data_IF_721920658280
#
_entry.id   IF_721920658280
#
_cell.length_a   1.000
_cell.length_b   1.000
_cell.length_c   1.000
_cell.angle_alpha   90.00
_cell.angle_beta   90.00
_cell.angle_gamma   90.00
#
_symmetry.space_group_name_H-M   'P 1'
#
loop_
_entity.id
_entity.type
_entity.pdbx_description
1 polymer ?
#
# COMPACT_ATOMS: atom_id res chain seq x y z
N UNK A 1 7.45 -18.17 8.07
CA UNK A 1 6.03 -17.58 7.85
C UNK A 1 6.87 -15.81 7.25
N UNK A 2 6.44 -15.72 5.98
CA UNK A 2 7.27 -14.53 5.50
C UNK A 2 6.30 -14.23 4.49
N UNK A 3 4.97 -14.60 3.93
CA UNK A 3 4.25 -14.45 3.24
C UNK A 3 3.28 -13.34 3.17
N UNK A 4 2.84 -13.44 4.50
CA UNK A 4 1.64 -12.74 4.96
C UNK A 4 2.04 -11.49 5.26
N UNK A 5 2.67 -10.68 5.21
CA UNK A 5 3.77 -9.40 5.36
C UNK A 5 3.26 -8.79 3.95
N UNK A 6 3.95 -9.93 3.18
CA UNK A 6 4.51 -9.33 1.42
C UNK A 6 3.03 -9.25 0.58
N UNK A 7 1.82 -10.17 1.50
CA UNK A 7 1.01 -9.81 0.79
C UNK A 7 -0.32 -9.00 0.82
N UNK A 8 0.17 -8.24 2.48
CA UNK A 8 -0.53 -7.19 2.78
C UNK A 8 -0.41 -5.81 2.43
N UNK A 9 1.20 -5.72 2.19
CA UNK A 9 1.77 -4.78 1.02
C UNK A 9 1.09 -4.53 -0.19
N UNK A 10 0.83 -5.40 -0.59
CA UNK A 10 0.75 -5.22 -2.43
C UNK A 10 -1.11 -4.91 -1.95
N UNK A 11 -1.32 -5.53 -1.13
CA UNK A 11 -3.37 -5.21 -0.86
C UNK A 11 -3.32 -3.39 -0.75
N UNK A 12 -2.39 -3.21 0.11
CA UNK A 12 -1.70 -1.81 0.27
C UNK A 12 -1.97 -0.62 -0.54
N UNK A 13 -0.79 -1.02 -1.47
CA UNK A 13 -0.33 -0.60 -2.69
C UNK A 13 -1.80 -0.88 -3.84
N UNK A 14 -2.57 -1.11 -3.74
CA UNK A 14 -3.58 -1.55 -4.81
C UNK A 14 -4.55 -0.62 -4.06
N UNK A 15 -5.07 -0.55 -2.98
CA UNK A 15 -5.96 0.03 -2.45
C UNK A 15 -5.32 1.64 -2.65
N UNK A 16 -4.00 2.44 -2.14
CA UNK A 16 -3.51 3.90 -2.74
C UNK A 16 -3.75 4.00 -3.97
N UNK A 17 -3.25 2.75 -5.10
CA UNK A 17 -3.36 3.42 -6.55
C UNK A 17 -4.95 3.79 -6.67
N UNK A 18 -6.37 2.68 -6.15
CA UNK A 18 -7.18 2.70 -7.05
C UNK A 18 -7.50 4.36 -6.01
N UNK A 19 -7.39 4.99 -4.98
CA UNK A 19 -8.03 6.12 -4.24
C UNK A 19 -7.11 7.14 -5.10
N UNK A 20 -5.74 7.45 -5.50
CA UNK A 20 -5.10 8.25 -6.27
C UNK A 20 -5.77 8.83 -7.36
N UNK A 21 -5.93 7.32 -8.41
CA UNK A 21 -6.53 7.59 -9.79
C UNK A 21 -7.35 7.19 -9.93
N UNK A 22 -8.73 6.51 -8.85
CA UNK A 22 -10.26 6.57 -9.00
C UNK A 22 -10.15 5.12 -10.53
N UNK A 23 -9.18 5.17 -11.25
CA UNK A 23 -9.12 3.92 -12.09
C UNK A 23 -9.23 2.62 -11.68
N UNK A 24 -9.96 1.73 -12.83
CA UNK A 24 -9.54 0.65 -12.57
C UNK A 24 -8.25 -0.42 -12.32
N UNK A 25 -8.66 -1.15 -11.26
CA UNK A 25 -7.39 -2.31 -11.18
C UNK A 25 -7.25 -3.32 -12.18
N UNK A 26 -6.35 -3.42 -13.12
CA UNK A 26 -6.32 -4.88 -13.74
C UNK A 26 -5.07 -5.95 -13.19
N UNK A 27 -4.20 -5.55 -12.84
CA UNK A 27 -3.12 -6.43 -11.66
C UNK A 27 -2.31 -5.92 -11.04
N UNK A 28 -1.78 -6.64 -9.88
CA UNK A 28 -0.79 -6.06 -9.25
C UNK A 28 -0.17 -7.19 -8.66
N UNK A 29 1.48 -7.10 -8.82
CA UNK A 29 2.61 -7.98 -9.18
C UNK A 29 3.58 -7.23 -8.26
N UNK A 30 4.70 -8.30 -7.72
CA UNK A 30 6.44 -7.56 -7.45
C UNK A 30 6.86 -7.51 -8.45
N UNK A 31 7.98 -6.79 -8.56
CA UNK A 31 8.63 -6.88 -9.45
C UNK A 31 10.50 -6.61 -8.92
N UNK A 32 11.05 -7.04 -9.05
CA UNK A 32 12.46 -6.41 -8.68
C UNK A 32 13.18 -5.47 -9.46
N UNK A 33 12.98 -4.40 -9.07
CA UNK A 33 13.71 -2.61 -9.13
C UNK A 33 14.90 -2.50 -8.78
N UNK A 34 16.25 -2.42 -8.82
CA UNK A 34 17.18 -1.57 -8.29
C UNK A 34 17.53 -2.53 -6.71
N UNK A 35 17.84 -3.72 -7.23
CA UNK A 35 18.11 -4.60 -5.72
C UNK A 35 17.02 -5.20 -4.68
N UNK A 36 15.68 -4.40 -4.73
CA UNK A 36 14.35 -4.64 -4.07
C UNK A 36 13.46 -4.90 -4.98
N UNK A 37 12.08 -5.84 -4.11
CA UNK A 37 11.31 -6.31 -5.16
C UNK A 37 10.37 -4.80 -4.25
N UNK A 38 9.75 -4.31 -5.37
CA UNK A 38 8.38 -3.31 -5.17
C UNK A 38 6.96 -3.76 -6.15
N UNK A 39 6.07 -3.12 -5.39
CA UNK A 39 4.58 -3.18 -5.78
C UNK A 39 4.46 -2.80 -6.78
N UNK A 40 3.92 -3.74 -7.79
CA UNK A 40 3.87 -2.73 -9.72
C UNK A 40 2.44 -3.49 -9.55
N UNK A 41 1.49 -1.77 -9.71
CA UNK A 41 0.18 -1.84 -10.27
C UNK A 41 -0.15 -1.54 -11.33
N UNK A 42 -0.84 -2.67 -12.10
CA UNK A 42 -1.56 -2.28 -13.54
C UNK A 42 -2.70 -1.58 -13.27
N UNK A 43 -3.43 -0.22 -13.62
CA UNK A 43 -4.56 0.38 -13.55
C UNK A 43 -4.86 0.56 -15.11
N UNK A 44 -6.08 1.49 -15.20
CA UNK A 44 -6.96 2.27 -16.06
C UNK A 44 -6.89 3.09 -15.70
N UNK A 45 -6.76 4.44 -16.37
CA UNK A 45 -7.51 5.47 -16.03
C UNK A 45 -8.45 5.85 -16.81
N UNK A 46 -9.31 6.96 -16.41
CA UNK A 46 -10.42 7.50 -16.98
C UNK A 46 -10.94 7.62 -18.15
N UNK A 47 -9.50 8.23 -19.03
CA UNK A 47 -9.46 8.09 -20.80
C UNK A 47 -9.40 6.52 -21.07
N UNK A 48 -9.32 5.50 -20.25
CA UNK A 48 -9.48 4.27 -20.73
C UNK A 48 -7.92 3.89 -21.36
N UNK A 49 -6.62 4.60 -20.97
CA UNK A 49 -5.51 4.35 -20.81
C UNK A 49 -4.70 3.14 -19.83
N UNK A 50 -4.35 2.14 -20.09
CA UNK A 50 -3.37 1.29 -19.32
C UNK A 50 -2.07 1.91 -18.73
N UNK A 51 -2.24 2.13 -17.65
CA UNK A 51 -0.72 2.39 -16.98
C UNK A 51 -0.73 1.99 -15.85
N UNK A 52 1.06 1.77 -15.44
CA UNK A 52 1.60 1.39 -14.16
C UNK A 52 1.78 2.36 -13.06
N UNK A 53 1.79 2.51 -12.01
CA UNK A 53 1.67 2.68 -10.65
C UNK A 53 3.11 1.83 -9.47
N UNK A 54 4.32 2.15 -9.32
CA UNK A 54 5.59 1.31 -8.82
C UNK A 54 4.99 2.40 -7.49
N UNK A 55 5.17 1.07 -6.43
CA UNK A 55 5.23 1.79 -4.81
C UNK A 55 6.27 1.07 -4.42
N UNK A 56 7.10 1.96 -4.36
CA UNK A 56 8.01 1.11 -2.87
C UNK A 56 7.39 0.57 -1.88
N UNK A 57 7.50 -1.15 -1.77
CA UNK A 57 7.47 -1.93 -1.32
C UNK A 57 7.74 -1.05 0.78
N UNK A 58 7.20 -0.42 1.85
CA UNK A 58 7.62 -0.10 2.65
C UNK A 58 8.29 -1.15 3.18
N UNK A 59 9.69 -0.93 3.93
CA UNK A 59 10.82 -1.15 4.14
C UNK A 59 10.62 -1.52 5.72
N UNK A 60 10.43 -3.22 6.03
CA UNK A 60 9.76 -3.49 7.31
C UNK A 60 9.93 -2.44 8.58
N UNK A 61 10.69 -1.76 8.33
CA UNK A 61 11.28 -0.74 9.79
C UNK A 61 10.28 0.14 10.32
N UNK A 62 9.11 0.53 9.73
CA UNK A 62 8.60 1.45 10.22
C UNK A 62 7.08 0.95 11.23
N UNK A 63 7.53 0.28 11.98
CA UNK A 63 6.13 0.30 13.30
C UNK A 63 5.14 1.63 12.81
N UNK A 64 4.40 1.24 12.91
CA UNK A 64 2.90 2.41 12.46
C UNK A 64 3.64 3.22 13.52
N UNK A 65 4.02 4.66 13.83
CA UNK A 65 4.04 5.57 15.07
C UNK A 65 2.70 6.37 15.06
N UNK A 66 2.37 6.32 16.17
CA UNK A 66 0.93 6.81 16.70
C UNK A 66 -0.50 6.78 16.29
N UNK A 67 -0.80 6.02 16.44
CA UNK A 67 -2.20 5.28 17.08
C UNK A 67 -2.44 5.09 18.23
N UNK A 68 -2.19 6.08 19.00
CA UNK A 68 -2.13 6.00 20.74
C UNK A 68 -1.80 7.26 21.39
N UNK A 69 -2.31 8.52 20.85
CA UNK A 69 -2.85 9.45 21.80
C UNK A 69 -4.29 9.82 22.06
N UNK A 70 -5.40 8.87 22.77
CA UNK A 70 -6.20 9.04 23.03
C UNK A 70 -5.79 9.29 24.77
N UNK A 71 -5.79 10.36 25.55
CA UNK A 71 -5.46 10.75 26.82
C UNK A 71 -6.45 9.54 27.59
N UNK A 72 -5.84 9.05 28.54
CA UNK A 72 -6.58 8.09 29.62
C UNK A 72 -8.10 9.13 29.59
N UNK A 73 -8.97 8.50 29.86
CA UNK A 73 -10.59 8.96 30.51
C UNK A 73 -10.20 9.13 32.15
N UNK A 74 -9.97 10.23 32.62
CA UNK A 74 -9.38 10.24 34.07
C UNK A 74 -11.16 11.25 34.47
N UNK A 75 -11.45 10.04 34.46
CA UNK A 75 -13.42 10.71 35.46
C UNK A 75 -13.55 9.11 35.94
N UNK A 76 -12.42 9.09 37.10
CA UNK A 76 -13.70 8.31 38.50
C UNK A 76 -13.25 9.12 39.80
N UNK A 77 -14.13 10.06 40.39
CA UNK A 77 -14.15 10.91 41.14
C UNK A 77 -15.70 11.30 41.04
#
# INVERSE_FOLDING_TARGET
>A
MVRQGNDRSLSDAVRRVQRETGGRILGAERVPYDGRDINRVKYMDDRGRVRYMDDPAPSRDHPRDQRAELPPRGDNS
#
